data_IF_864394574492
#
_entry.id   IF_864394574492
#
_cell.length_a   1.000
_cell.length_b   1.000
_cell.length_c   1.000
_cell.angle_alpha   90.00
_cell.angle_beta   90.00
_cell.angle_gamma   90.00
#
_symmetry.space_group_name_H-M   'P 1'
#
loop_
_entity.id
_entity.type
_entity.pdbx_description
1 polymer ?
#
# COMPACT_ATOMS: atom_id res chain seq x y z
N UNK A 1 10.79 -4.29 3.74
CA UNK A 1 10.42 -4.40 4.69
C UNK A 1 8.87 -4.50 4.86
N UNK A 2 8.73 -5.96 5.80
CA UNK A 2 6.97 -5.75 5.84
C UNK A 2 7.37 -7.34 7.03
N UNK A 3 5.51 -7.41 7.34
CA UNK A 3 5.50 -8.29 8.45
C UNK A 3 6.09 -9.29 8.57
N UNK A 4 6.35 -10.27 7.56
CA UNK A 4 7.25 -11.23 7.40
C UNK A 4 9.35 -11.18 7.56
N UNK A 5 9.32 -9.74 7.94
CA UNK A 5 10.95 -9.76 8.05
C UNK A 5 10.80 -8.13 9.55
N UNK A 6 9.65 -8.20 10.17
CA UNK A 6 9.15 -7.90 11.34
C UNK A 6 10.09 -7.48 13.01
N UNK A 7 10.37 -9.32 12.62
CA UNK A 7 11.08 -9.91 13.96
C UNK A 7 12.22 -9.29 13.74
N UNK A 8 13.01 -9.07 14.66
CA UNK A 8 14.60 -8.75 14.67
C UNK A 8 15.29 -9.63 14.71
N UNK A 9 15.64 -11.10 15.04
CA UNK A 9 16.20 -12.10 14.68
C UNK A 9 15.97 -12.48 13.32
N UNK A 10 15.37 -12.08 12.46
CA UNK A 10 15.21 -12.47 11.08
C UNK A 10 15.83 -10.65 10.16
N UNK A 11 15.74 -9.82 11.02
CA UNK A 11 15.94 -8.84 10.09
C UNK A 11 18.05 -8.71 10.08
N UNK A 12 18.29 -9.20 11.58
CA UNK A 12 19.71 -9.73 11.40
C UNK A 12 20.15 -10.62 10.80
N UNK A 13 19.49 -11.63 10.53
CA UNK A 13 19.63 -12.85 9.82
C UNK A 13 19.99 -12.17 8.38
N UNK A 14 18.77 -11.66 7.81
CA UNK A 14 18.90 -11.04 6.52
C UNK A 14 20.23 -9.82 6.63
N UNK A 15 20.65 -9.38 7.54
CA UNK A 15 21.87 -8.18 7.44
C UNK A 15 23.04 -9.31 7.64
N UNK A 16 23.32 -10.24 8.27
CA UNK A 16 24.22 -10.97 8.26
C UNK A 16 24.19 -12.46 6.94
N UNK A 17 23.59 -12.08 6.12
CA UNK A 17 23.28 -12.87 4.96
C UNK A 17 23.44 -12.13 3.52
N UNK A 18 23.73 -10.48 4.14
CA UNK A 18 24.18 -9.75 3.05
C UNK A 18 22.86 -8.75 2.16
N UNK A 19 21.91 -8.24 3.50
CA UNK A 19 21.38 -7.49 2.99
C UNK A 19 22.04 -6.22 2.88
N UNK A 20 22.17 -5.80 1.59
CA UNK A 20 22.68 -4.09 0.90
C UNK A 20 21.42 -3.21 2.01
N UNK A 21 20.20 -3.67 1.28
CA UNK A 21 19.37 -2.42 1.03
C UNK A 21 18.27 -3.17 1.75
N UNK A 22 17.38 -2.09 2.64
CA UNK A 22 16.05 -2.56 3.22
C UNK A 22 15.24 -1.26 3.10
N UNK A 23 14.28 -1.82 1.86
CA UNK A 23 12.97 -0.83 1.16
C UNK A 23 12.11 -1.24 1.78
N UNK A 24 11.69 0.26 2.48
CA UNK A 24 10.13 0.76 3.56
C UNK A 24 9.22 1.19 2.04
N UNK A 25 7.97 -0.16 1.56
CA UNK A 25 7.35 0.94 0.55
C UNK A 25 5.79 1.72 1.35
N UNK A 26 5.99 2.80 1.25
CA UNK A 26 4.74 3.80 1.54
C UNK A 26 3.62 3.41 1.35
N UNK A 27 3.47 2.52 0.00
CA UNK A 27 1.83 2.60 -0.26
C UNK A 27 1.56 1.87 0.49
N UNK A 28 2.35 0.83 1.67
CA UNK A 28 1.78 -0.20 2.52
C UNK A 28 1.68 0.49 4.09
N UNK A 29 1.05 0.29 4.98
CA UNK A 29 1.71 0.35 6.72
C UNK A 29 1.12 2.14 6.52
N UNK A 30 1.89 2.64 7.95
CA UNK A 30 1.59 3.86 8.00
C UNK A 30 2.98 4.11 8.64
N UNK A 31 3.41 5.34 9.09
CA UNK A 31 3.97 6.12 8.87
C UNK A 31 4.71 5.61 10.50
N UNK A 32 4.38 5.08 11.89
CA UNK A 32 4.73 4.32 13.10
C UNK A 32 4.93 3.32 12.89
N UNK A 33 4.55 2.47 12.44
CA UNK A 33 5.31 0.98 11.83
C UNK A 33 6.60 1.26 10.51
N UNK A 34 6.49 2.10 10.05
CA UNK A 34 7.48 2.24 9.26
C UNK A 34 8.45 3.01 10.34
N UNK A 35 8.37 3.71 10.94
CA UNK A 35 9.32 4.20 11.38
C UNK A 35 10.01 3.21 12.63
N UNK A 36 9.30 2.41 13.45
CA UNK A 36 9.81 1.54 14.06
C UNK A 36 10.79 0.43 13.73
N UNK A 37 10.07 0.03 12.27
CA UNK A 37 11.22 -1.17 11.40
C UNK A 37 12.51 -0.79 11.15
N UNK A 38 11.90 0.98 10.67
CA UNK A 38 13.27 1.41 10.39
C UNK A 38 14.35 1.76 11.71
N UNK A 39 14.08 2.07 12.96
CA UNK A 39 14.89 2.15 13.82
C UNK A 39 15.25 0.88 14.33
N UNK A 40 14.56 -0.28 14.47
CA UNK A 40 15.17 -1.54 14.90
C UNK A 40 16.06 -1.92 13.53
N UNK A 41 16.17 -1.65 12.45
CA UNK A 41 17.25 -1.72 11.37
C UNK A 41 18.52 -1.39 11.77
N UNK A 42 18.22 0.19 12.61
CA UNK A 42 19.56 0.75 12.57
C UNK A 42 20.55 0.28 14.14
N UNK A 43 19.69 -0.22 14.92
CA UNK A 43 20.15 -1.01 15.96
C UNK A 43 21.03 -2.57 15.41
N UNK A 44 19.96 -3.02 14.37
CA UNK A 44 20.84 -4.43 14.01
C UNK A 44 22.44 -4.02 13.10
N UNK A 45 21.96 -2.94 12.35
CA UNK A 45 23.22 -2.45 11.52
C UNK A 45 24.32 -1.84 12.79
N UNK A 46 23.73 -1.32 13.72
CA UNK A 46 25.20 -0.83 14.49
C UNK A 46 25.53 -2.05 15.22
N UNK A 47 24.82 -3.56 15.79
CA UNK A 47 25.39 -4.03 16.46
C UNK A 47 25.86 -5.20 15.70
N UNK A 48 25.76 -5.43 14.28
CA UNK A 48 26.39 -6.33 13.40
C UNK A 48 27.94 -5.72 12.75
N UNK A 49 27.91 -4.27 13.07
CA UNK A 49 29.47 -3.32 12.35
C UNK A 49 28.75 -3.13 11.02
N UNK A 50 27.43 -3.68 10.22
CA UNK A 50 27.56 -3.99 8.91
C UNK A 50 26.28 -2.89 8.20
N UNK A 51 26.66 -2.09 6.88
CA UNK A 51 26.00 -0.71 6.42
C UNK A 51 24.98 -0.92 6.18
N UNK A 52 23.73 -0.82 6.09
CA UNK A 52 22.46 -0.97 5.31
C UNK A 52 21.91 0.09 5.25
N UNK A 53 21.49 0.14 3.86
CA UNK A 53 20.83 1.57 3.66
C UNK A 53 19.52 1.06 4.16
N UNK A 54 18.73 2.17 4.16
CA UNK A 54 17.28 2.78 4.31
C UNK A 54 16.92 3.51 2.77
N UNK A 55 16.09 2.44 2.03
CA UNK A 55 15.22 2.67 0.57
C UNK A 55 13.64 3.81 0.84
N UNK A 56 13.36 4.57 0.73
CA UNK A 56 12.41 4.82 1.09
C UNK A 56 11.70 5.23 -0.11
N UNK A 57 10.52 4.22 -0.54
CA UNK A 57 9.89 3.47 -1.60
C UNK A 57 8.53 4.92 -1.58
N UNK A 58 8.06 5.86 -1.89
CA UNK A 58 7.32 7.24 -1.74
C UNK A 58 6.19 6.20 -2.91
N UNK A 59 4.99 6.41 -2.20
CA UNK A 59 3.57 6.26 -3.06
C UNK A 59 3.62 7.55 -4.18
N UNK A 60 3.61 7.43 -5.61
CA UNK A 60 2.96 8.58 -6.09
C UNK A 60 1.83 8.88 -6.06
N UNK A 61 0.87 9.90 -6.58
CA UNK A 61 -0.42 10.16 -6.43
C UNK A 61 -1.10 9.03 -7.05
N UNK A 62 -1.85 7.98 -6.47
CA UNK A 62 -2.72 7.57 -6.59
C UNK A 62 -4.33 8.08 -6.22
N UNK A 63 -4.85 7.45 -7.72
CA UNK A 63 -6.47 7.41 -7.46
C UNK A 63 -6.80 5.73 -6.38
N UNK A 64 -6.90 5.52 -5.31
CA UNK A 64 -7.69 4.61 -4.71
C UNK A 64 -9.10 4.64 -4.53
N UNK A 65 -10.12 3.19 -4.68
CA UNK A 65 -11.21 2.94 -3.72
C UNK A 65 -10.86 3.50 -2.26
N UNK A 66 -11.72 3.52 -1.68
CA UNK A 66 -12.01 3.61 -0.31
C UNK A 66 -12.45 2.42 0.27
N UNK A 67 -12.49 2.45 2.05
CA UNK A 67 -12.37 1.10 2.45
C UNK A 67 -14.15 0.50 1.66
N UNK A 68 -14.00 -1.14 1.46
CA UNK A 68 -15.12 -1.58 1.34
C UNK A 68 -15.78 -2.50 3.06
N UNK A 69 -16.66 -2.57 3.10
CA UNK A 69 -17.65 -3.31 4.01
C UNK A 69 -16.74 -4.50 4.45
N UNK A 70 -16.26 -4.51 6.15
CA UNK A 70 -15.81 -5.22 6.66
C UNK A 70 -14.12 -5.64 6.20
N UNK A 71 -13.69 -4.91 5.29
CA UNK A 71 -12.09 -4.68 4.97
C UNK A 71 -11.97 -6.06 4.09
N UNK A 72 -12.84 -6.73 3.82
CA UNK A 72 -12.51 -7.52 3.10
C UNK A 72 -12.84 -7.14 1.67
N UNK A 73 -12.05 -8.08 0.75
CA UNK A 73 -12.43 -7.91 -0.88
C UNK A 73 -13.79 -8.35 -1.48
N UNK A 74 -14.00 -7.44 -2.42
CA UNK A 74 -15.72 -8.07 -3.16
C UNK A 74 -15.19 -8.49 -4.34
N UNK A 75 -15.76 -9.51 -5.23
CA UNK A 75 -15.60 -9.93 -6.39
C UNK A 75 -16.93 -8.94 -7.29
N UNK A 76 -16.58 -8.27 -8.45
CA UNK A 76 -17.53 -7.66 -9.03
C UNK A 76 -17.96 -8.75 -10.53
N UNK A 77 -19.43 -8.63 -10.82
CA UNK A 77 -19.13 -9.49 -11.73
C UNK A 77 -19.70 -8.37 -13.04
N UNK A 78 -19.43 -9.60 -14.37
CA UNK A 78 -19.17 -8.92 -15.87
C UNK A 78 -20.80 -8.01 -16.29
N UNK A 79 -20.33 -7.12 -16.82
CA UNK A 79 -21.95 -6.60 -16.65
C UNK A 79 -22.94 -5.81 -15.50
N UNK A 80 -22.40 -6.23 -14.58
CA UNK A 80 -23.12 -5.54 -13.05
C UNK A 80 -22.62 -3.87 -13.33
N UNK A 81 -23.78 -3.07 -12.80
CA UNK A 81 -23.01 -1.81 -12.79
C UNK A 81 -22.43 -1.56 -11.47
N UNK A 82 -21.80 -0.68 -11.17
CA UNK A 82 -20.84 -0.17 -10.35
C UNK A 82 -20.25 1.18 -10.12
N UNK A 83 -21.00 1.95 -9.23
CA UNK A 83 -20.50 3.09 -8.71
C UNK A 83 -19.17 3.47 -8.12
N UNK A 84 -19.04 4.36 -8.55
CA UNK A 84 -17.67 5.00 -8.02
C UNK A 84 -17.93 6.36 -7.80
N UNK A 85 -17.76 6.65 -6.16
CA UNK A 85 -18.25 7.85 -5.57
C UNK A 85 -17.35 8.62 -5.54
N UNK A 86 -16.96 9.98 -4.91
CA UNK A 86 -16.44 11.44 -4.49
C UNK A 86 -16.91 11.38 -3.17
N UNK A 87 -17.88 10.96 -2.58
CA UNK A 87 -18.65 10.56 -1.17
C UNK A 87 -17.89 9.90 -0.14
N UNK A 88 -17.65 9.98 0.74
CA UNK A 88 -16.91 9.20 1.88
C UNK A 88 -17.98 8.28 2.49
N UNK A 89 -17.99 7.50 2.01
CA UNK A 89 -18.74 5.72 2.12
C UNK A 89 -17.97 4.56 2.34
N UNK A 90 -18.57 3.82 3.18
CA UNK A 90 -17.72 2.41 3.57
C UNK A 90 -18.59 1.25 1.98
N UNK A 91 -17.62 1.09 0.96
CA UNK A 91 -18.06 0.85 -0.43
C UNK A 91 -18.28 -0.89 -0.08
N UNK A 92 -18.85 -1.36 -1.19
CA UNK A 92 -19.99 -2.59 -0.95
C UNK A 92 -19.82 -2.94 -2.58
N UNK A 93 -20.26 -4.10 -3.17
CA UNK A 93 -20.58 -4.63 -4.28
C UNK A 93 -21.34 -3.64 -5.07
N UNK A 94 -21.74 -2.56 -4.83
CA UNK A 94 -22.93 -1.31 -5.67
C UNK A 94 -21.76 -0.24 -5.95
N UNK A 95 -21.45 0.26 -4.90
CA UNK A 95 -20.59 1.48 -5.17
C UNK A 95 -19.28 1.44 -4.11
N UNK A 96 -18.29 2.30 -4.61
CA UNK A 96 -16.65 2.67 -3.36
C UNK A 96 -16.81 4.33 -3.64
N UNK A 97 -16.18 4.53 -2.27
CA UNK A 97 -15.89 5.70 -2.45
C UNK A 97 -14.29 5.73 -3.21
N UNK A 98 -13.95 6.97 -3.97
CA UNK A 98 -12.65 7.31 -4.51
C UNK A 98 -11.90 7.98 -4.14
N UNK A 99 -10.52 8.73 -3.81
CA UNK A 99 -9.86 9.83 -3.30
C UNK A 99 -9.19 10.75 -4.09
N UNK A 100 -10.69 10.97 -5.39
CA UNK A 100 -10.10 11.82 -6.55
C UNK A 100 -11.37 12.61 -6.99
N UNK A 101 -11.45 13.74 -6.57
CA UNK A 101 -12.70 14.62 -6.39
C UNK A 101 -12.71 15.03 -7.81
N UNK A 102 -12.24 14.65 -8.84
CA UNK A 102 -11.81 15.40 -9.86
C UNK A 102 -12.55 14.73 -11.12
N UNK A 103 -12.55 13.15 -10.96
CA UNK A 103 -13.10 12.46 -11.82
C UNK A 103 -14.05 12.91 -12.30
N UNK A 104 -15.62 13.66 -11.76
CA UNK A 104 -16.42 13.16 -12.71
C UNK A 104 -16.67 14.66 -13.78
N UNK A 105 -14.92 15.13 -13.41
CA UNK A 105 -14.58 16.33 -14.37
C UNK A 105 -14.06 15.52 -15.76
N UNK A 106 -13.14 14.27 -14.92
CA UNK A 106 -12.16 14.60 -16.49
C UNK A 106 -12.32 13.05 -17.34
N UNK A 107 -13.51 12.34 -16.73
CA UNK A 107 -14.36 11.21 -17.46
C UNK A 107 -15.50 11.50 -18.32
N UNK A 108 -15.93 11.07 -19.39
CA UNK A 108 -17.20 10.87 -20.37
C UNK A 108 -17.91 9.81 -20.70
N UNK A 109 -19.02 9.73 -20.76
CA UNK A 109 -19.70 8.74 -21.16
C UNK A 109 -19.04 7.81 -22.23
N UNK A 110 -18.76 6.86 -22.41
CA UNK A 110 -18.31 6.02 -22.83
C UNK A 110 -16.35 5.25 -22.44
N UNK A 111 -15.76 5.96 -21.36
CA UNK A 111 -14.57 6.33 -21.34
C UNK A 111 -14.75 4.87 -20.41
N UNK A 112 -13.29 3.95 -20.67
CA UNK A 112 -12.94 3.28 -20.02
C UNK A 112 -11.69 3.40 -18.48
N UNK A 113 -12.48 3.23 -17.16
CA UNK A 113 -11.47 2.92 -16.17
C UNK A 113 -11.31 1.95 -15.68
N UNK A 114 -10.49 1.49 -15.54
CA UNK A 114 -9.93 0.45 -14.91
C UNK A 114 -9.66 0.27 -13.52
N UNK A 115 -9.79 -0.91 -12.50
CA UNK A 115 -9.73 -0.82 -11.44
C UNK A 115 -9.40 -2.02 -10.97
N UNK A 116 -7.62 -2.13 -10.16
CA UNK A 116 -7.11 -3.30 -9.82
C UNK A 116 -6.08 -3.42 -11.08
N UNK A 117 -5.86 -2.42 -11.96
CA UNK A 117 -4.82 -2.87 -12.96
C UNK A 117 -5.70 -3.71 -14.01
N UNK A 118 -7.08 -3.51 -14.08
CA UNK A 118 -7.82 -3.71 -15.11
C UNK A 118 -8.14 -5.54 -14.89
N UNK A 119 -7.72 -5.57 -13.90
CA UNK A 119 -8.21 -7.73 -13.57
C UNK A 119 -9.93 -7.86 -13.21
#
# INVERSE_FOLDING_TARGET
>A
MGPNSDDREVMKQLVLNGMDVARFNFSHGNHEEHKKRYLQLRQVAEETGIPVAALLDTKGPEIRTGILKDGNKITLKEGQEFTLTTEEVVGDETMVHINYDGLNGDVKEGDRILIDDGL
#
